data_IF_184318303189
#
_entry.id   IF_184318303189
#
_cell.length_a   1.000
_cell.length_b   1.000
_cell.length_c   1.000
_cell.angle_alpha   90.00
_cell.angle_beta   90.00
_cell.angle_gamma   90.00
#
_symmetry.space_group_name_H-M   'P 1'
#
loop_
_entity.id
_entity.type
_entity.pdbx_description
1 polymer ?
#
# COMPACT_ATOMS: atom_id res chain seq x y z
N UNK A 1 -1.02 13.74 -2.80
CA UNK A 1 -0.72 13.18 -1.41
C UNK A 1 -0.94 14.25 -0.47
N UNK A 2 -1.70 14.69 0.13
CA UNK A 2 -2.09 15.65 1.54
C UNK A 2 -3.56 14.69 1.46
N UNK A 3 -4.08 13.92 1.63
CA UNK A 3 -5.66 13.02 1.75
C UNK A 3 -5.54 13.02 2.88
N UNK A 4 -6.45 13.54 4.14
CA UNK A 4 -6.31 12.90 5.23
C UNK A 4 -6.83 11.18 5.28
N UNK A 5 -7.64 11.17 4.39
CA UNK A 5 -8.41 9.40 3.89
C UNK A 5 -6.73 8.36 4.11
N UNK A 6 -5.72 9.27 4.11
CA UNK A 6 -4.22 8.44 3.39
C UNK A 6 -3.87 8.05 4.53
N UNK A 7 -4.06 8.74 5.67
CA UNK A 7 -3.49 8.22 7.01
C UNK A 7 -4.48 6.78 7.51
N UNK A 8 -5.38 6.55 7.04
CA UNK A 8 -6.21 5.21 7.40
C UNK A 8 -5.41 3.78 6.61
N UNK A 9 -4.11 4.27 5.53
CA UNK A 9 -3.84 3.67 4.79
C UNK A 9 -4.75 2.16 3.91
N UNK A 10 -6.10 2.18 4.21
CA UNK A 10 -6.76 1.52 3.38
C UNK A 10 -6.63 1.86 1.86
N UNK A 11 -6.58 2.89 1.57
CA UNK A 11 -6.45 3.33 -0.12
C UNK A 11 -4.89 2.50 -0.45
N UNK A 12 -4.09 2.48 0.18
CA UNK A 12 -2.52 1.68 -0.08
C UNK A 12 -3.08 0.42 0.09
N UNK A 13 -3.83 -0.58 1.17
CA UNK A 13 -4.04 -1.64 0.98
C UNK A 13 -4.85 -2.32 -0.64
N UNK A 14 -6.04 -1.36 -0.29
CA UNK A 14 -6.90 -1.66 -1.51
C UNK A 14 -6.29 -1.27 -3.19
N UNK A 15 -5.35 -0.49 -3.21
CA UNK A 15 -4.12 -0.94 -4.32
C UNK A 15 -3.39 -1.72 -4.40
N UNK A 16 -2.83 -2.55 -3.45
CA UNK A 16 -2.22 -3.89 -3.46
C UNK A 16 -2.58 -4.75 -3.59
N UNK A 17 -4.13 -5.08 -3.30
CA UNK A 17 -5.41 -6.12 -3.82
C UNK A 17 -5.56 -6.06 -5.15
N UNK A 18 -5.63 -4.78 -5.61
CA UNK A 18 -5.81 -4.84 -7.31
C UNK A 18 -4.58 -5.16 -7.88
N UNK A 19 -3.18 -4.72 -7.50
CA UNK A 19 -2.39 -5.35 -7.92
C UNK A 19 -2.24 -6.48 -7.70
N UNK A 20 -2.40 -7.59 -6.98
CA UNK A 20 -1.90 -8.63 -6.10
C UNK A 20 -3.36 -9.20 -5.56
N UNK A 21 -4.57 -9.76 -6.15
CA UNK A 21 -5.49 -10.20 -5.53
C UNK A 21 -5.16 -11.23 -4.86
N UNK A 22 -5.81 -11.29 -3.44
CA UNK A 22 -5.61 -12.25 -2.48
C UNK A 22 -4.58 -12.16 -1.87
N UNK A 23 -3.88 -11.30 -1.94
CA UNK A 23 -2.64 -10.74 -1.28
C UNK A 23 -3.06 -10.34 0.65
N UNK A 24 -4.25 -9.37 0.12
CA UNK A 24 -4.77 -9.09 1.38
C UNK A 24 -5.74 -10.02 2.22
N UNK A 25 -5.25 -9.74 3.53
CA UNK A 25 -6.49 -10.15 4.70
C UNK A 25 -7.22 -9.53 5.40
N UNK A 26 -8.67 -9.33 4.75
CA UNK A 26 -9.24 -8.38 5.54
C UNK A 26 -9.63 -8.43 7.03
N UNK A 27 -9.51 -9.77 7.25
CA UNK A 27 -9.36 -9.81 8.98
C UNK A 27 -8.45 -9.09 9.75
N UNK A 28 -7.56 -8.43 9.00
CA UNK A 28 -5.98 -7.72 9.74
C UNK A 28 -5.99 -6.56 9.55
N UNK A 29 -7.48 -5.92 8.82
CA UNK A 29 -7.48 -4.28 8.69
C UNK A 29 -8.57 -4.26 9.56
N UNK A 30 -8.24 -2.75 10.09
CA UNK A 30 -9.63 -1.69 10.79
C UNK A 30 -10.06 -1.19 9.54
N UNK A 31 -11.46 -1.13 9.28
CA UNK A 31 -12.16 -0.43 8.93
C UNK A 31 -12.37 0.86 8.78
N UNK A 32 -12.26 1.26 10.04
CA UNK A 32 -12.64 2.48 10.64
C UNK A 32 -11.48 3.04 11.58
N UNK A 33 -10.73 3.24 11.45
CA UNK A 33 -9.80 3.30 12.15
C UNK A 33 -9.46 5.05 12.85
N UNK A 34 -10.02 5.51 14.03
CA UNK A 34 -10.05 6.59 14.48
C UNK A 34 -9.39 7.55 15.18
N UNK A 35 -8.30 6.51 16.03
CA UNK A 35 -6.69 7.12 16.32
C UNK A 35 -5.71 6.77 15.41
N UNK A 36 -4.79 7.27 16.02
CA UNK A 36 -3.53 7.14 14.79
C UNK A 36 -2.94 5.90 15.63
N UNK A 37 -2.97 5.37 16.91
CA UNK A 37 -3.03 3.73 17.55
C UNK A 37 -3.41 3.27 16.40
N UNK A 38 -4.59 3.23 15.94
CA UNK A 38 -5.29 1.98 14.94
C UNK A 38 -4.60 2.05 14.15
N UNK A 39 -4.51 3.27 13.16
CA UNK A 39 -4.27 3.96 12.01
C UNK A 39 -3.10 2.71 11.79
N UNK A 40 -2.01 2.98 12.96
CA UNK A 40 -0.29 2.17 12.89
C UNK A 40 -0.29 1.10 12.33
N UNK A 41 -1.30 -0.04 12.73
CA UNK A 41 -0.94 -1.73 12.37
C UNK A 41 -1.55 -1.53 10.88
N UNK A 42 -2.63 -1.02 10.49
CA UNK A 42 -3.22 -0.71 9.04
C UNK A 42 -1.91 -0.58 8.38
N UNK A 43 -1.13 0.75 8.49
CA UNK A 43 -0.27 1.29 8.11
C UNK A 43 1.18 0.41 7.62
N UNK A 44 1.58 -0.16 8.98
CA UNK A 44 2.53 -1.37 8.79
C UNK A 44 2.06 -2.91 8.26
N UNK A 45 1.13 -3.36 8.05
CA UNK A 45 0.42 -4.13 7.33
C UNK A 45 0.77 -3.81 5.69
N UNK A 46 0.19 -2.69 5.55
CA UNK A 46 0.44 -2.09 3.48
C UNK A 46 1.67 -2.17 3.73
N UNK A 47 2.41 -1.76 4.27
CA UNK A 47 3.67 -1.71 3.97
C UNK A 47 4.23 -3.07 3.67
N UNK A 48 3.81 -3.91 4.60
CA UNK A 48 4.40 -4.99 4.95
C UNK A 48 4.05 -6.10 3.59
N UNK A 49 2.82 -5.99 3.30
CA UNK A 49 1.94 -6.72 1.79
C UNK A 49 2.87 -5.15 0.49
N UNK A 50 3.10 -4.69 0.58
CA UNK A 50 3.66 -3.82 -0.34
C UNK A 50 5.05 -4.75 -0.65
N UNK A 51 6.49 -4.59 0.49
CA UNK A 51 7.45 -5.07 0.30
C UNK A 51 6.84 -6.76 -0.31
N UNK A 52 6.17 -7.36 0.01
CA UNK A 52 5.87 -8.93 -0.47
C UNK A 52 5.66 -8.93 -2.14
N UNK A 53 4.52 -8.24 -2.29
CA UNK A 53 4.33 -8.04 -3.80
C UNK A 53 5.80 -7.60 -4.22
N UNK A 54 6.85 -7.23 -3.87
CA UNK A 54 7.91 -6.60 -4.90
C UNK A 54 8.19 -5.25 -4.95
N UNK A 55 7.38 -4.56 -3.83
CA UNK A 55 7.62 -2.92 -4.47
C UNK A 55 8.45 -2.61 -3.64
N UNK A 56 9.55 -1.42 -4.32
CA UNK A 56 10.54 -0.77 -3.14
C UNK A 56 10.10 0.17 -2.04
N UNK A 57 9.51 -0.35 -0.86
CA UNK A 57 9.13 0.77 -0.25
C UNK A 57 10.22 1.32 1.13
N UNK A 58 10.34 2.40 1.03
CA UNK A 58 11.59 3.24 2.27
C UNK A 58 10.48 4.38 3.25
N UNK A 59 9.36 4.30 2.84
CA UNK A 59 8.71 4.75 3.87
C UNK A 59 8.63 4.16 4.76
N UNK A 60 8.44 4.62 6.15
CA UNK A 60 7.95 4.19 7.79
C UNK A 60 6.49 4.24 7.82
N UNK A 61 5.82 3.07 9.15
CA UNK A 61 4.29 3.41 8.66
C UNK A 61 4.19 4.53 9.37
N UNK A 62 4.80 5.02 10.02
CA UNK A 62 4.40 6.77 10.55
C UNK A 62 4.28 7.54 9.93
N UNK A 63 5.50 7.60 8.74
CA UNK A 63 5.04 8.44 7.06
C UNK A 63 3.75 8.46 6.66
N UNK A 64 3.20 7.04 6.96
CA UNK A 64 1.68 6.80 6.30
C UNK A 64 0.64 7.33 7.14
N UNK A 65 0.85 7.36 8.17
CA UNK A 65 -0.03 7.95 9.81
C UNK A 65 -0.24 9.22 9.58
N UNK A 66 0.92 9.60 9.28
CA UNK A 66 1.07 11.47 9.41
C UNK A 66 1.13 11.97 7.88
N UNK A 67 0.68 11.21 7.18
CA UNK A 67 0.64 11.94 5.34
C UNK A 67 1.51 12.53 5.64
N UNK A 68 3.23 12.22 5.16
CA UNK A 68 4.28 13.01 4.55
C UNK A 68 3.97 12.53 3.10
N UNK A 69 3.73 14.02 2.82
CA UNK A 69 3.37 14.39 0.94
C UNK A 69 4.38 13.44 0.19
N UNK A 70 6.13 13.85 0.72
CA UNK A 70 7.08 13.35 -0.24
C UNK A 70 7.26 11.43 -0.04
N UNK A 71 6.81 11.12 1.05
CA UNK A 71 7.17 9.68 1.84
C UNK A 71 5.77 8.92 1.01
N UNK A 72 4.38 9.68 1.29
CA UNK A 72 3.23 8.59 0.35
C UNK A 72 3.72 8.73 -0.55
N UNK A 73 3.97 10.08 -1.66
CA UNK A 73 4.40 10.13 -2.74
C UNK A 73 5.10 8.47 -3.76
N UNK A 74 6.30 8.69 -2.70
CA UNK A 74 6.95 7.51 -3.29
C UNK A 74 6.28 5.82 -3.16
N UNK A 75 5.54 5.33 -1.95
CA UNK A 75 4.79 4.38 -1.66
C UNK A 75 4.00 4.28 -2.81
N UNK A 76 3.45 5.12 -3.58
CA UNK A 76 2.37 5.08 -4.76
C UNK A 76 3.21 4.90 -5.66
N UNK A 77 4.13 5.67 -5.99
CA UNK A 77 4.97 5.19 -7.00
C UNK A 77 5.77 4.18 -7.38
N UNK A 78 6.22 3.68 -6.24
CA UNK A 78 6.88 2.20 -6.05
C UNK A 78 5.92 0.87 -6.43
N UNK A 79 4.35 1.16 -5.74
CA UNK A 79 3.36 0.43 -5.87
C UNK A 79 3.19 0.35 -7.28
N UNK A 80 2.91 1.49 -7.93
CA UNK A 80 2.13 1.67 -9.96
C UNK A 80 3.65 1.06 -10.70
N UNK A 81 4.77 0.92 -10.19
CA UNK A 81 5.80 0.51 -10.87
C UNK A 81 5.86 -0.67 -10.46
N UNK A 82 5.52 -1.73 -9.80
CA UNK A 82 5.33 -3.11 -9.82
C UNK A 82 4.29 -3.60 -10.24
N UNK A 83 3.12 -3.02 -10.48
CA UNK A 83 1.81 -3.43 -10.96
C UNK A 83 1.93 -3.16 -12.53
N UNK A 84 2.71 -2.24 -12.96
CA UNK A 84 3.18 -1.87 -14.77
C UNK A 84 3.73 -3.55 -14.88
N UNK A 85 4.99 -3.55 -13.86
CA UNK A 85 6.04 -4.78 -13.88
C UNK A 85 5.13 -5.85 -13.90
N UNK A 86 4.09 -6.64 -13.19
CA UNK A 86 3.63 -7.31 -13.38
C UNK A 86 2.54 -7.45 -14.79
N UNK A 87 1.69 -6.47 -15.20
CA UNK A 87 1.29 -6.29 -16.43
C UNK A 87 1.83 -6.63 -17.33
N UNK A 88 3.47 -5.88 -17.58
CA UNK A 88 4.28 -6.70 -18.27
C UNK A 88 4.81 -8.07 -18.77
N UNK A 89 4.90 -8.97 -17.21
CA UNK A 89 4.97 -10.32 -17.77
C UNK A 89 4.60 -10.92 -17.95
N UNK A 90 2.69 -10.50 -17.63
CA UNK A 90 1.45 -11.30 -18.25
C UNK A 90 1.57 -11.11 -19.67
N UNK A 91 1.87 -10.37 -20.39
CA UNK A 91 1.99 -10.31 -22.06
C UNK A 91 2.82 -11.28 -22.62
N UNK A 92 3.97 -11.41 -21.54
CA UNK A 92 5.29 -12.05 -22.10
C UNK A 92 4.81 -13.86 -22.20
N UNK A 93 3.81 -14.13 -21.31
CA UNK A 93 3.69 -15.36 -21.14
C UNK A 93 2.56 -15.76 -22.74
N UNK A 94 2.03 -14.94 -23.25
CA UNK A 94 1.00 -15.12 -24.29
C UNK A 94 1.72 -15.64 -25.74
N UNK A 95 2.73 -15.92 -26.07
CA UNK A 95 3.36 -16.52 -27.16
C UNK A 95 3.57 -17.59 -27.09
#
# INVERSE_FOLDING_TARGET
FKDPDISTSLAVLDLIDCISPKMINPALINPDPLSDEDKLPNAQYAISMARKIGAVVYALPEDLVEVKPKMVLTVFASLMLCALEKSSKNKKGKK
#
